data_IF_063958372068
#
_entry.id   IF_063958372068
#
_cell.length_a   1.000
_cell.length_b   1.000
_cell.length_c   1.000
_cell.angle_alpha   90.00
_cell.angle_beta   90.00
_cell.angle_gamma   90.00
#
_symmetry.space_group_name_H-M   'P 1'
#
loop_
_entity.id
_entity.type
_entity.pdbx_description
1 polymer ?
#
# COMPACT_ATOMS: atom_id res chain seq x y z
N UNK A 1 -14.25 6.06 -13.01
CA UNK A 1 -12.83 6.16 -11.91
C UNK A 1 -11.97 7.02 -12.56
N UNK A 2 -11.48 7.88 -11.40
CA UNK A 2 -10.45 8.81 -11.52
C UNK A 2 -9.10 8.28 -11.79
N UNK A 3 -8.82 9.15 -13.24
CA UNK A 3 -7.44 8.91 -14.04
C UNK A 3 -6.47 9.91 -13.10
N UNK A 4 -5.08 8.47 -12.44
CA UNK A 4 -4.11 9.28 -12.36
C UNK A 4 -3.15 10.34 -13.04
N UNK A 5 -2.47 11.42 -12.75
CA UNK A 5 -1.39 12.09 -14.17
C UNK A 5 0.14 11.04 -12.98
N UNK A 6 0.34 10.90 -14.09
CA UNK A 6 1.89 10.03 -13.68
C UNK A 6 3.26 11.34 -13.79
N UNK A 7 3.36 11.21 -12.40
CA UNK A 7 4.92 12.42 -12.29
C UNK A 7 6.39 11.47 -12.51
N UNK A 8 5.98 10.05 -12.58
CA UNK A 8 7.26 9.56 -12.24
C UNK A 8 6.90 8.45 -12.07
N UNK A 9 7.54 7.21 -13.14
CA UNK A 9 7.27 6.05 -12.66
C UNK A 9 8.71 5.11 -13.70
N UNK A 10 9.12 3.37 -13.65
CA UNK A 10 9.40 2.55 -14.40
C UNK A 10 9.63 1.74 -15.19
N UNK A 11 8.52 2.65 -16.29
CA UNK A 11 7.79 1.89 -17.15
C UNK A 11 7.32 0.68 -16.78
N UNK A 12 6.82 -0.19 -17.46
CA UNK A 12 5.90 -1.38 -17.79
C UNK A 12 6.64 -2.54 -17.08
N UNK A 13 5.84 -3.33 -15.92
CA UNK A 13 5.98 -4.36 -15.47
C UNK A 13 5.47 -5.48 -16.36
N UNK A 14 5.59 -6.73 -16.67
CA UNK A 14 4.87 -7.74 -16.67
C UNK A 14 3.66 -8.24 -15.28
N UNK A 15 2.40 -7.85 -16.19
CA UNK A 15 1.43 -8.15 -14.80
C UNK A 15 1.53 -9.77 -14.70
N UNK A 16 2.17 -11.04 -14.96
CA UNK A 16 2.25 -12.05 -14.22
C UNK A 16 3.24 -11.89 -13.09
N UNK A 17 4.41 -11.00 -13.27
CA UNK A 17 5.20 -10.80 -12.12
C UNK A 17 4.83 -10.55 -10.75
N UNK A 18 4.05 -9.49 -10.79
CA UNK A 18 2.56 -8.75 -10.15
C UNK A 18 1.99 -10.11 -9.22
N UNK A 19 1.28 -11.24 -10.14
CA UNK A 19 0.34 -11.99 -10.08
C UNK A 19 1.07 -12.87 -9.24
N UNK A 20 2.29 -12.97 -10.08
CA UNK A 20 3.40 -14.49 -8.96
C UNK A 20 3.41 -13.96 -7.71
N UNK A 21 3.85 -12.68 -7.55
CA UNK A 21 4.21 -12.44 -6.05
C UNK A 21 2.51 -12.81 -5.20
N UNK A 22 1.63 -11.99 -5.47
CA UNK A 22 0.38 -12.51 -4.89
C UNK A 22 0.09 -13.89 -4.63
N UNK A 23 0.46 -14.73 -5.87
CA UNK A 23 0.21 -15.98 -5.57
C UNK A 23 1.52 -16.91 -4.21
N UNK A 24 2.88 -16.57 -4.27
CA UNK A 24 3.10 -16.83 -3.26
C UNK A 24 3.10 -16.23 -2.15
N UNK A 25 2.36 -15.27 -1.92
CA UNK A 25 2.04 -14.88 -0.31
C UNK A 25 0.75 -15.83 -0.22
N UNK A 26 -0.37 -16.64 -1.09
CA UNK A 26 -1.41 -17.01 -0.83
C UNK A 26 -2.82 -16.14 -0.63
N UNK A 27 -2.63 -14.87 -1.74
CA UNK A 27 -3.24 -13.99 -1.73
C UNK A 27 -4.15 -13.31 -2.91
N UNK A 28 -5.05 -12.58 -3.20
CA UNK A 28 -5.28 -11.93 -4.41
C UNK A 28 -5.23 -10.25 -4.40
N UNK A 29 -4.48 -9.98 -5.48
CA UNK A 29 -4.52 -8.31 -5.39
C UNK A 29 -5.33 -7.94 -6.34
N UNK A 30 -6.26 -6.71 -5.81
CA UNK A 30 -6.99 -5.96 -6.84
C UNK A 30 -6.53 -5.84 -8.08
N UNK A 31 -7.98 -6.26 -8.94
CA UNK A 31 -7.33 -5.98 -10.37
C UNK A 31 -6.88 -4.54 -11.04
N UNK A 32 -7.60 -3.73 -10.05
CA UNK A 32 -6.88 -2.00 -10.76
C UNK A 32 -5.85 -2.12 -10.55
N UNK A 33 -5.03 -2.52 -9.49
CA UNK A 33 -3.94 -1.95 -8.63
C UNK A 33 -2.98 -3.19 -9.93
N UNK A 34 -3.24 -4.43 -10.02
CA UNK A 34 -2.35 -4.83 -11.02
C UNK A 34 -2.22 -4.22 -12.48
N UNK A 35 -3.39 -4.07 -12.92
CA UNK A 35 -3.39 -3.27 -14.15
C UNK A 35 -2.35 -1.89 -13.67
N UNK A 36 -2.75 -1.03 -12.64
CA UNK A 36 -2.28 0.11 -12.80
C UNK A 36 -0.81 0.18 -12.57
N UNK A 37 0.03 -0.82 -11.99
CA UNK A 37 0.96 -0.61 -11.88
C UNK A 37 2.10 -1.76 -12.53
N UNK A 38 1.54 -2.52 -13.71
CA UNK A 38 1.67 -3.20 -14.43
C UNK A 38 2.59 -2.23 -15.96
N UNK A 39 1.28 -0.99 -15.87
CA UNK A 39 1.59 -0.26 -16.58
C UNK A 39 2.60 1.14 -16.58
N UNK A 40 2.92 1.38 -14.99
CA UNK A 40 3.40 1.86 -14.24
C UNK A 40 4.03 1.59 -12.88
N UNK A 41 4.87 0.75 -13.28
CA UNK A 41 6.06 -0.18 -12.05
C UNK A 41 6.95 1.24 -11.25
N UNK A 42 6.76 1.33 -10.03
CA UNK A 42 7.19 2.41 -8.85
C UNK A 42 6.66 3.51 -9.17
N UNK A 43 5.34 3.65 -9.32
CA UNK A 43 4.45 4.72 -9.63
C UNK A 43 4.54 5.77 -8.72
N UNK A 44 4.46 6.97 -9.04
CA UNK A 44 5.04 8.11 -8.43
C UNK A 44 3.61 9.06 -9.15
N UNK A 45 2.22 8.92 -8.51
CA UNK A 45 1.20 10.12 -8.80
C UNK A 45 1.55 11.46 -8.86
N UNK A 46 0.98 12.41 -9.26
CA UNK A 46 0.68 13.91 -9.24
C UNK A 46 -0.38 14.00 -8.03
N UNK A 47 -1.34 13.21 -8.00
CA UNK A 47 -2.30 13.24 -6.98
C UNK A 47 -1.73 11.74 -5.94
N UNK A 48 -0.96 12.37 -5.17
CA UNK A 48 -0.19 11.59 -4.57
C UNK A 48 -0.81 11.48 -3.09
N UNK A 49 -1.69 12.54 -2.48
CA UNK A 49 -1.98 12.57 -1.01
C UNK A 49 -3.92 12.12 -1.02
N UNK A 50 -3.95 11.47 0.47
CA UNK A 50 -5.04 11.13 0.82
C UNK A 50 -4.87 11.62 2.27
N UNK A 51 -6.62 11.94 2.95
CA UNK A 51 -6.77 12.44 4.24
C UNK A 51 -7.53 10.69 4.63
N UNK A 52 -7.21 11.26 5.94
CA UNK A 52 -7.64 9.70 6.64
C UNK A 52 -7.97 10.18 8.17
N UNK A 53 -8.52 9.88 9.34
CA UNK A 53 -9.06 9.62 10.33
C UNK A 53 -7.53 9.02 11.06
N UNK A 54 -7.18 9.49 11.93
CA UNK A 54 -5.56 8.89 12.61
C UNK A 54 -6.37 7.99 13.96
N UNK A 55 -5.01 7.71 14.64
CA UNK A 55 -5.34 6.78 15.59
C UNK A 55 -5.95 7.05 16.99
N UNK A 56 -5.96 8.98 17.08
CA UNK A 56 -6.69 9.67 18.17
C UNK A 56 -7.91 10.24 17.65
N UNK A 57 -8.14 9.98 16.78
CA UNK A 57 -9.27 10.44 16.10
C UNK A 57 -9.30 12.08 15.66
N UNK A 58 -8.28 11.89 14.88
CA UNK A 58 -7.98 13.87 14.24
C UNK A 58 -7.86 13.01 13.09
N UNK A 59 -8.21 14.25 11.80
CA UNK A 59 -8.04 14.41 10.81
C UNK A 59 -6.34 14.34 10.18
N UNK A 60 -5.89 13.75 9.67
CA UNK A 60 -4.51 13.94 9.01
C UNK A 60 -4.53 13.05 7.09
N UNK A 61 -3.12 13.99 6.98
CA UNK A 61 -2.86 13.38 5.51
C UNK A 61 -1.57 12.83 5.59
N UNK A 62 -1.25 11.61 4.51
CA UNK A 62 -0.07 11.28 3.81
C UNK A 62 -0.17 11.21 2.42
N UNK A 63 1.15 11.03 1.97
CA UNK A 63 1.39 10.73 0.43
C UNK A 63 1.64 9.04 0.33
N UNK A 64 1.65 9.05 -0.93
CA UNK A 64 1.85 7.52 -1.53
C UNK A 64 2.72 7.68 -2.40
N UNK A 65 4.08 6.52 -2.36
CA UNK A 65 5.15 6.35 -3.65
C UNK A 65 4.72 4.70 -3.58
N UNK A 66 4.31 4.46 -4.39
CA UNK A 66 3.77 3.13 -4.94
C UNK A 66 5.11 1.77 -5.18
N UNK A 67 5.08 0.66 -4.32
CA UNK A 67 5.80 0.04 -4.22
C UNK A 67 6.71 -0.64 -5.52
N UNK A 68 7.75 -0.93 -6.14
CA UNK A 68 7.87 -1.49 -7.20
C UNK A 68 8.05 -3.06 -7.25
N UNK A 69 8.17 -3.51 -8.58
CA UNK A 69 8.60 -5.10 -9.17
C UNK A 69 9.98 -5.05 -9.07
N UNK A 70 10.44 -4.25 -10.11
CA UNK A 70 11.70 -4.25 -10.96
C UNK A 70 12.56 -4.07 -10.00
N UNK A 71 13.73 -5.86 -9.93
CA UNK A 71 14.42 -5.67 -9.32
C UNK A 71 15.94 -4.65 -9.74
N UNK A 72 15.92 -4.53 -10.17
CA UNK A 72 17.49 -3.79 -11.20
C UNK A 72 16.94 -2.06 -11.35
N UNK A 73 15.72 -1.58 -10.97
CA UNK A 73 15.71 -0.22 -10.67
C UNK A 73 16.55 0.50 -9.81
N UNK A 74 16.89 1.63 -10.41
CA UNK A 74 17.29 2.71 -9.55
C UNK A 74 16.65 2.84 -8.23
N UNK A 75 15.41 3.12 -8.23
CA UNK A 75 14.12 2.68 -6.66
C UNK A 75 14.84 1.85 -6.28
N UNK A 76 14.79 1.97 -4.81
CA UNK A 76 14.97 1.21 -3.27
C UNK A 76 13.50 1.21 -2.83
N UNK A 77 12.58 1.50 -2.99
CA UNK A 77 11.39 0.87 -2.38
C UNK A 77 10.45 -0.31 -2.99
N UNK A 78 11.53 -1.18 -3.36
CA UNK A 78 10.40 -2.31 -3.66
C UNK A 78 9.64 -2.99 -2.95
N UNK A 79 9.07 -3.94 -3.20
CA UNK A 79 7.78 -4.61 -2.76
C UNK A 79 8.55 -5.90 -1.77
N UNK A 80 9.56 -6.37 -2.33
CA UNK A 80 9.83 -7.71 -1.62
C UNK A 80 10.80 -7.19 -0.37
N UNK A 81 11.04 -6.02 -0.32
CA UNK A 81 12.16 -5.45 1.16
C UNK A 81 10.23 -5.28 2.13
N UNK A 82 9.84 -4.46 1.27
CA UNK A 82 9.10 -3.21 2.17
C UNK A 82 7.68 -3.82 2.27
N UNK A 83 7.38 -5.09 1.71
CA UNK A 83 5.42 -5.52 1.73
C UNK A 83 5.12 -5.88 2.96
N UNK A 84 5.96 -5.66 4.07
CA UNK A 84 5.70 -6.20 5.30
C UNK A 84 5.30 -7.55 6.03
N UNK A 85 5.55 -7.79 5.11
CA UNK A 85 5.17 -9.53 5.49
C UNK A 85 6.12 -10.66 6.58
N UNK A 86 7.24 -10.02 6.54
CA UNK A 86 8.18 -10.97 7.42
C UNK A 86 8.58 -10.09 8.57
N UNK A 87 8.22 -9.08 8.31
CA UNK A 87 8.23 -7.97 9.58
C UNK A 87 7.16 -8.49 10.84
N UNK A 88 8.56 -8.43 12.13
CA UNK A 88 8.25 -8.87 13.40
C UNK A 88 7.05 -8.59 14.05
N UNK A 89 6.52 -7.26 13.62
CA UNK A 89 5.49 -6.46 13.94
C UNK A 89 4.47 -6.01 13.45
N UNK A 90 4.47 -6.36 12.17
CA UNK A 90 3.20 -7.20 11.23
C UNK A 90 2.53 -8.09 11.29
N UNK A 91 1.52 -8.75 9.96
CA UNK A 91 0.56 -9.33 10.35
C UNK A 91 0.66 -10.57 9.36
N UNK A 92 2.07 -10.90 8.49
CA UNK A 92 2.17 -11.58 8.01
C UNK A 92 1.71 -11.26 6.65
N UNK A 93 1.35 -12.39 6.11
CA UNK A 93 0.00 -11.79 4.59
C UNK A 93 -1.24 -11.36 4.47
N UNK A 94 -1.92 -11.27 6.06
CA UNK A 94 -2.84 -10.34 6.27
C UNK A 94 -3.13 -9.35 6.00
N UNK A 95 -1.84 -8.64 6.10
CA UNK A 95 -1.60 -6.95 5.81
C UNK A 95 -0.36 -6.60 5.17
N UNK A 96 -0.55 -6.49 3.69
CA UNK A 96 0.45 -6.62 2.85
C UNK A 96 0.54 -4.82 2.50
N UNK A 97 2.00 -4.61 2.75
CA UNK A 97 1.94 -3.28 2.01
C UNK A 97 2.57 -2.94 0.77
N UNK A 98 2.05 -2.11 -0.11
CA UNK A 98 1.54 -1.60 -1.35
C UNK A 98 2.48 -0.41 -1.94
N UNK A 99 2.29 0.40 -0.88
CA UNK A 99 2.82 1.40 -0.95
C UNK A 99 3.55 2.28 0.36
N UNK A 100 4.28 3.06 0.31
CA UNK A 100 4.59 3.82 1.44
C UNK A 100 4.95 5.79 1.44
N UNK A 101 4.74 6.12 2.01
CA UNK A 101 4.39 7.58 2.55
C UNK A 101 5.63 8.00 2.57
N UNK A 102 6.20 9.47 2.37
CA UNK A 102 7.35 10.10 2.81
C UNK A 102 7.89 10.08 4.37
N UNK A 103 6.73 9.78 5.29
CA UNK A 103 7.41 9.27 6.53
C UNK A 103 7.67 8.19 7.53
N UNK A 104 7.76 7.38 5.98
CA UNK A 104 7.71 5.75 6.36
C UNK A 104 6.55 5.09 7.06
N UNK A 105 5.30 5.63 6.85
CA UNK A 105 4.44 5.03 7.07
C UNK A 105 3.21 3.80 5.98
N UNK A 106 3.16 2.86 6.20
CA UNK A 106 3.14 1.61 4.59
C UNK A 106 1.36 1.71 4.76
N UNK A 107 1.40 2.02 3.27
CA UNK A 107 0.05 1.87 3.16
C UNK A 107 -0.47 0.29 2.45
N UNK A 108 -1.13 -0.26 2.93
CA UNK A 108 -1.37 -1.42 2.37
C UNK A 108 -2.83 -2.58 2.36
N UNK A 109 -2.68 -3.69 1.85
CA UNK A 109 -3.93 -4.04 1.67
C UNK A 109 -4.55 -4.97 3.28
N UNK A 110 -5.25 -5.10 3.20
CA UNK A 110 -5.80 -5.44 4.53
C UNK A 110 -6.96 -6.64 4.18
N UNK A 111 -6.74 -7.92 4.51
CA UNK A 111 -7.01 -8.77 4.10
C UNK A 111 -8.00 -9.69 5.45
N UNK A 112 -7.58 -9.27 6.56
CA UNK A 112 -8.36 -9.44 7.71
C UNK A 112 -9.94 -10.05 8.04
N UNK A 113 -10.45 -9.03 7.27
CA UNK A 113 -12.01 -9.59 7.36
C UNK A 113 -12.62 -10.00 5.66
N UNK A 114 -11.92 -9.64 4.87
CA UNK A 114 -11.87 -10.29 3.75
C UNK A 114 -11.17 -10.74 2.82
N UNK A 115 -10.61 -12.40 2.46
CA UNK A 115 -9.90 -12.34 1.99
C UNK A 115 -9.80 -12.42 0.68
N UNK A 116 -10.62 -11.86 -0.12
CA UNK A 116 -11.06 -12.18 -1.50
C UNK A 116 -10.68 -10.29 -2.01
N UNK A 117 -11.03 -9.47 -1.16
CA UNK A 117 -11.41 -8.28 -1.36
C UNK A 117 -11.07 -6.98 -0.61
N UNK A 118 -9.53 -7.06 -0.53
CA UNK A 118 -9.08 -6.25 0.40
C UNK A 118 -9.65 -4.54 0.95
N UNK A 119 -9.78 -4.07 2.47
CA UNK A 119 -9.32 -2.93 2.43
C UNK A 119 -8.46 -1.95 1.98
N UNK A 120 -8.04 -1.20 2.25
CA UNK A 120 -6.77 -0.31 2.47
C UNK A 120 -6.36 0.32 3.87
N UNK A 121 -5.58 -0.02 4.38
CA UNK A 121 -5.44 0.31 5.68
C UNK A 121 -4.49 1.32 6.02
N UNK A 122 -3.87 2.68 6.46
CA UNK A 122 -2.65 3.17 7.25
C UNK A 122 -1.77 2.44 8.00
N UNK A 123 -0.84 1.21 7.92
CA UNK A 123 0.29 0.56 9.15
C UNK A 123 1.54 1.65 9.70
N UNK A 124 1.51 2.22 11.02
CA UNK A 124 1.97 3.12 11.27
C UNK A 124 3.41 2.21 11.60
N UNK A 125 4.96 3.16 11.13
CA UNK A 125 5.78 2.42 11.18
C UNK A 125 6.24 2.37 12.60
N UNK A 126 6.28 3.41 13.65
CA UNK A 126 6.29 3.79 14.70
C UNK A 126 5.53 3.49 16.03
N UNK A 127 4.17 3.22 16.06
CA UNK A 127 3.28 2.83 16.45
C UNK A 127 2.65 1.92 17.05
N UNK A 128 3.24 1.41 18.24
CA UNK A 128 2.63 -0.17 18.45
C UNK A 128 1.23 -0.40 19.53
N UNK A 129 0.84 -1.25 19.41
CA UNK A 129 -0.29 -2.11 20.52
C UNK A 129 0.30 -3.77 20.90
N UNK A 130 -0.01 -4.04 22.21
CA UNK A 130 0.06 -5.22 22.24
C UNK A 130 -1.08 -5.64 21.99
N UNK A 131 -0.70 -7.14 21.42
CA UNK A 131 -2.61 -7.45 21.13
C UNK A 131 -3.20 -8.52 22.22
N UNK A 132 -3.84 -9.25 21.78
CA UNK A 132 -4.44 -10.45 23.40
C UNK A 132 -3.86 -11.52 23.79
N UNK A 133 -2.91 -11.78 22.98
CA UNK A 133 -1.60 -12.39 22.72
C UNK A 133 -0.25 -12.39 23.75
N UNK A 134 -0.05 -10.83 23.81
CA UNK A 134 0.63 -10.48 24.13
C UNK A 134 2.24 -9.90 22.68
N UNK A 135 1.64 -10.22 22.02
CA UNK A 135 2.09 -9.69 20.47
C UNK A 135 1.95 -8.26 20.57
N UNK A 136 3.60 -7.47 20.11
CA UNK A 136 3.40 -6.20 19.52
C UNK A 136 3.18 -6.39 18.33
N UNK A 137 2.47 -5.18 18.02
CA UNK A 137 1.95 -5.18 16.39
C UNK A 137 1.98 -3.43 15.80
N UNK A 138 2.23 -3.11 15.12
CA UNK A 138 2.20 -1.71 14.26
C UNK A 138 0.67 -1.49 14.71
N UNK A 139 0.16 -0.54 14.85
CA UNK A 139 -1.38 0.13 14.93
C UNK A 139 -1.28 0.32 13.05
N UNK A 140 -2.59 -0.03 12.55
CA UNK A 140 -3.42 0.19 11.37
C UNK A 140 -4.68 0.91 11.82
N UNK A 141 -4.66 1.64 11.05
CA UNK A 141 -6.05 2.84 10.39
C UNK A 141 -6.91 2.95 9.52
N UNK A 142 -8.08 2.76 8.83
CA UNK A 142 -8.52 2.64 7.88
C UNK A 142 -8.52 3.58 7.13
N UNK A 143 -8.23 3.54 5.63
CA UNK A 143 -8.37 4.69 4.56
C UNK A 143 -9.11 4.04 3.81
N UNK A 144 -9.79 3.34 3.42
CA UNK A 144 -10.66 3.35 2.12
C UNK A 144 -11.26 1.74 2.29
N UNK A 145 -12.41 1.45 1.59
CA UNK A 145 -13.14 0.47 1.67
C UNK A 145 -12.42 -0.81 0.72
N UNK A 146 -12.13 -0.17 -0.25
CA UNK A 146 -11.14 -0.99 -1.44
C UNK A 146 -10.34 -0.34 -1.87
N UNK A 147 -9.38 -0.88 -3.11
CA UNK A 147 -8.28 -0.10 -3.82
C UNK A 147 -9.12 0.75 -4.74
N UNK A 148 -10.27 0.49 -5.13
CA UNK A 148 -11.10 1.23 -6.56
C UNK A 148 -11.11 2.99 -5.56
N UNK A 149 -11.85 2.70 -4.68
CA UNK A 149 -12.20 3.86 -3.78
C UNK A 149 -11.21 5.03 -3.26
N UNK A 150 -9.70 4.17 -2.96
CA UNK A 150 -8.69 4.40 -2.46
C UNK A 150 -8.09 5.44 -3.68
N UNK A 151 -8.07 4.98 -4.81
CA UNK A 151 -7.70 5.64 -6.21
C UNK A 151 -8.32 6.77 -6.19
N UNK A 152 -9.94 6.95 -6.40
CA UNK A 152 -10.60 7.98 -6.02
C UNK A 152 -10.81 9.21 -4.73
N UNK A 153 -9.73 8.77 -4.36
CA UNK A 153 -10.09 10.00 -3.25
C UNK A 153 -8.21 10.93 -2.91
N UNK A 154 -7.47 10.33 -3.92
CA UNK A 154 -6.27 10.69 -4.00
C UNK A 154 -6.38 12.27 -4.68
N UNK A 155 -6.00 12.56 -4.02
CA UNK A 155 -5.69 14.56 -4.59
C UNK A 155 -4.18 14.95 -4.68
N UNK A 156 -4.10 15.76 -5.46
CA UNK A 156 -2.64 16.60 -5.69
C UNK A 156 -3.11 17.78 -4.90
N UNK A 157 -1.68 17.85 -4.07
CA UNK A 157 -1.77 19.12 -2.73
C UNK A 157 -0.70 20.16 -3.74
N UNK A 158 -1.83 21.05 -3.57
CA UNK A 158 -1.01 22.03 -4.34
C UNK A 158 -1.04 23.74 -3.79
N UNK A 159 -0.39 23.75 -3.04
CA UNK A 159 -0.06 25.17 -2.13
C UNK A 159 0.06 26.46 -3.21
#
# INVERSE_FOLDING_TARGET
MKKLNIWRDEGKVSASIIEKFAENLGVTFPRLYIYLISEHDYLYPEEDCFIFIDNNKNTDDRNILFLGYKKDASCHENIYTYSCIDDEYGYGNQVVAFGISANGDYICFDYRKNSSNPSIVLMYHDEFYEDELGNTKMITVPIAPDFDSFIDKLYQDVD
#
